data_IF_137472859061
#
_entry.id   IF_137472859061
#
_cell.length_a   1.000
_cell.length_b   1.000
_cell.length_c   1.000
_cell.angle_alpha   90.00
_cell.angle_beta   90.00
_cell.angle_gamma   90.00
#
_symmetry.space_group_name_H-M   'P 1'
#
loop_
_entity.id
_entity.type
_entity.pdbx_description
1 polymer ?
#
# COMPACT_ATOMS: atom_id res chain seq x y z
N UNK A 1 21.94 -10.86 -18.17
CA UNK A 1 22.18 -10.48 -17.66
C UNK A 1 20.72 -9.18 -17.98
N UNK A 2 20.09 -9.03 -16.73
CA UNK A 2 18.57 -8.23 -16.91
C UNK A 2 18.82 -6.95 -17.26
N UNK A 3 18.17 -6.19 -18.15
CA UNK A 3 18.10 -4.87 -18.13
C UNK A 3 17.95 -3.95 -17.35
N UNK A 4 18.83 -3.12 -16.42
CA UNK A 4 19.14 -2.10 -15.41
C UNK A 4 18.06 -1.22 -15.84
N UNK A 5 17.09 -0.91 -15.03
CA UNK A 5 15.68 0.29 -15.36
C UNK A 5 16.71 2.04 -14.57
N UNK A 6 17.62 1.99 -13.86
CA UNK A 6 18.31 2.78 -13.43
C UNK A 6 19.79 2.87 -13.79
N UNK A 7 20.09 2.54 -15.11
CA UNK A 7 21.96 2.66 -15.07
C UNK A 7 22.72 3.36 -14.70
N UNK A 8 22.47 4.51 -14.57
CA UNK A 8 23.20 5.63 -14.11
C UNK A 8 23.12 5.59 -13.08
N UNK A 9 22.11 5.09 -11.94
CA UNK A 9 22.66 5.45 -10.52
C UNK A 9 22.97 4.03 -9.83
N UNK A 10 24.25 3.81 -9.25
CA UNK A 10 24.87 2.96 -8.56
C UNK A 10 23.83 2.58 -7.02
N UNK A 11 24.67 1.51 -6.67
CA UNK A 11 24.04 1.38 -5.38
C UNK A 11 24.32 2.41 -4.28
N UNK A 12 23.67 3.30 -3.33
CA UNK A 12 23.58 4.16 -2.71
C UNK A 12 23.96 3.80 -1.31
N UNK A 13 25.82 4.43 -0.85
CA UNK A 13 26.47 3.79 -0.25
C UNK A 13 26.24 4.86 1.09
N UNK A 14 26.69 4.90 2.64
CA UNK A 14 26.75 5.83 3.34
C UNK A 14 28.27 6.56 2.81
N UNK A 15 28.71 7.71 2.90
CA UNK A 15 29.75 8.50 2.80
C UNK A 15 30.23 9.86 4.10
N UNK A 16 29.18 9.49 5.15
CA UNK A 16 29.41 9.87 6.41
C UNK A 16 29.00 12.10 6.41
N UNK A 17 28.26 12.60 6.85
CA UNK A 17 27.98 14.20 7.05
C UNK A 17 28.31 14.99 6.10
N UNK A 18 30.23 14.92 6.09
CA UNK A 18 30.43 15.76 4.88
C UNK A 18 30.54 15.89 3.27
N UNK A 19 29.78 14.12 2.97
CA UNK A 19 29.80 14.27 1.55
C UNK A 19 29.32 15.37 0.99
N UNK A 20 30.16 15.48 -0.35
CA UNK A 20 29.66 16.47 -1.31
C UNK A 20 28.65 15.61 -2.09
N UNK A 21 28.64 14.30 -2.21
CA UNK A 21 27.91 13.16 -3.46
C UNK A 21 26.66 13.43 -3.24
N UNK A 22 25.69 13.59 -4.16
CA UNK A 22 24.65 13.65 -3.94
C UNK A 22 23.66 12.51 -4.31
N UNK A 23 24.66 11.35 -4.33
CA UNK A 23 24.04 10.08 -4.44
C UNK A 23 24.86 9.18 -3.58
N UNK A 24 24.69 9.85 -2.37
CA UNK A 24 25.32 9.34 -0.98
C UNK A 24 24.72 9.34 -0.17
N UNK A 25 24.36 8.29 1.09
CA UNK A 25 23.77 8.89 2.12
C UNK A 25 24.64 9.46 2.85
N UNK A 26 24.46 10.90 3.72
CA UNK A 26 25.03 11.74 5.19
C UNK A 26 24.87 10.87 6.22
N UNK A 27 24.25 10.23 6.80
CA UNK A 27 23.81 9.76 8.59
C UNK A 27 23.09 8.27 8.36
N UNK A 28 22.87 7.96 7.02
CA UNK A 28 22.34 6.74 6.94
C UNK A 28 23.18 5.53 6.85
N UNK A 29 24.10 4.53 7.89
CA UNK A 29 24.79 4.03 7.59
C UNK A 29 23.87 2.41 8.69
N UNK A 30 23.62 1.67 7.35
CA UNK A 30 22.33 0.53 7.94
C UNK A 30 22.78 -0.31 9.02
N UNK A 31 24.59 -0.45 9.29
CA UNK A 31 25.07 -1.32 9.93
C UNK A 31 25.85 -0.58 11.65
N UNK A 32 25.60 0.44 11.39
CA UNK A 32 26.01 1.78 12.88
C UNK A 32 24.88 0.82 14.09
N UNK A 33 25.36 1.05 14.85
CA UNK A 33 24.67 0.58 16.20
C UNK A 33 24.41 1.76 16.82
N UNK A 34 22.81 2.20 17.28
CA UNK A 34 22.53 3.04 18.15
C UNK A 34 21.34 2.70 19.42
N UNK A 35 22.04 2.80 20.34
CA UNK A 35 20.99 2.26 21.52
C UNK A 35 21.03 0.17 21.41
N UNK A 36 22.09 -0.31 20.93
CA UNK A 36 21.95 -1.47 21.09
C UNK A 36 21.47 -2.86 19.75
N UNK A 37 21.21 -2.07 18.81
CA UNK A 37 20.84 -2.41 17.38
C UNK A 37 21.21 -1.73 16.08
N UNK A 38 21.65 -2.01 15.39
CA UNK A 38 22.04 -1.29 13.93
C UNK A 38 20.62 -0.66 13.15
N UNK A 39 21.17 0.54 12.77
CA UNK A 39 19.96 1.42 12.11
C UNK A 39 19.32 1.56 10.93
N UNK A 40 19.52 0.11 10.48
CA UNK A 40 18.18 -0.67 9.80
C UNK A 40 17.37 -1.12 10.37
N UNK A 41 17.34 -1.87 11.60
CA UNK A 41 16.33 -2.12 12.55
C UNK A 41 15.86 -1.19 13.20
N UNK A 42 16.02 -0.60 13.08
CA UNK A 42 15.39 0.77 13.99
C UNK A 42 14.32 1.64 13.23
N UNK A 43 15.30 1.71 12.21
CA UNK A 43 14.45 2.50 10.70
C UNK A 43 13.47 1.71 10.09
N UNK A 44 13.67 0.63 9.91
CA UNK A 44 13.21 -0.31 8.99
C UNK A 44 11.97 0.19 7.41
N UNK A 45 13.04 0.74 6.60
CA UNK A 45 12.67 1.99 5.63
C UNK A 45 12.00 1.14 4.81
N UNK A 46 10.75 1.21 4.01
CA UNK A 46 9.77 0.87 3.47
C UNK A 46 9.37 1.85 2.23
N UNK A 47 9.45 1.26 0.88
CA UNK A 47 8.98 1.64 -0.42
C UNK A 47 7.44 1.68 -0.17
N UNK A 48 6.83 2.90 -0.21
CA UNK A 48 5.08 3.34 -0.84
C UNK A 48 5.07 3.17 -2.28
N UNK A 49 4.89 2.15 -2.63
CA UNK A 49 4.64 1.80 -4.02
C UNK A 49 4.25 2.53 -5.10
N UNK A 50 2.60 2.82 -4.38
CA UNK A 50 1.80 4.25 -4.72
C UNK A 50 2.49 4.72 -5.14
N UNK A 51 3.34 5.77 -4.63
CA UNK A 51 4.12 6.89 -4.63
C UNK A 51 5.17 6.84 -5.80
N UNK A 52 6.61 5.83 -5.10
CA UNK A 52 7.56 5.41 -6.18
C UNK A 52 7.31 5.17 -7.58
N UNK A 53 6.25 4.00 -7.75
CA UNK A 53 6.60 3.26 -8.75
C UNK A 53 4.90 3.63 -10.16
N UNK A 54 4.03 3.99 -9.10
CA UNK A 54 2.56 4.64 -9.72
C UNK A 54 2.17 5.76 -10.00
N UNK A 55 2.30 6.97 -8.78
CA UNK A 55 2.24 8.05 -8.87
C UNK A 55 2.85 8.90 -9.67
N UNK A 56 1.62 9.25 -10.91
CA UNK A 56 1.78 10.11 -12.43
C UNK A 56 2.64 11.57 -12.27
N UNK A 57 2.85 12.03 -10.43
CA UNK A 57 2.99 13.35 -10.62
C UNK A 57 2.03 14.52 -11.53
N UNK A 58 1.20 14.48 -11.47
CA UNK A 58 -0.17 15.31 -12.13
C UNK A 58 -1.08 15.69 -10.62
N UNK A 59 -1.85 16.45 -11.00
CA UNK A 59 -2.30 17.26 -9.42
C UNK A 59 -3.77 17.46 -10.06
N UNK A 60 -4.93 17.96 -9.47
CA UNK A 60 -6.29 18.63 -9.78
C UNK A 60 -6.32 19.72 -10.95
N UNK A 61 -5.14 20.20 -11.29
CA UNK A 61 -5.13 21.31 -12.28
C UNK A 61 -4.18 20.88 -13.40
N UNK A 62 -3.32 19.61 -13.60
CA UNK A 62 -2.42 19.35 -14.79
C UNK A 62 -2.45 18.07 -14.35
N UNK A 63 -1.73 17.15 -16.23
CA UNK A 63 -1.71 15.92 -16.34
C UNK A 63 -0.05 15.51 -15.24
N UNK A 64 -0.42 14.19 -15.55
CA UNK A 64 1.33 13.77 -15.04
C UNK A 64 3.02 13.98 -15.74
N UNK A 65 3.76 13.80 -15.25
CA UNK A 65 4.43 14.58 -15.51
C UNK A 65 5.63 13.65 -15.59
N UNK A 66 5.85 12.44 -15.02
CA UNK A 66 6.97 11.60 -14.72
C UNK A 66 7.11 10.89 -16.00
N UNK A 67 8.59 10.55 -16.22
CA UNK A 67 8.65 9.47 -17.14
C UNK A 67 9.63 8.17 -16.62
N UNK A 68 8.91 7.05 -16.85
CA UNK A 68 8.96 5.81 -16.33
C UNK A 68 9.16 5.33 -17.70
N UNK A 69 10.39 4.68 -17.89
CA UNK A 69 10.73 4.07 -19.72
C UNK A 69 10.29 2.36 -19.14
N UNK A 70 10.02 2.23 -17.90
CA UNK A 70 9.91 0.75 -17.43
C UNK A 70 8.11 0.39 -17.78
N UNK A 71 7.08 1.57 -17.67
CA UNK A 71 5.66 1.35 -17.29
C UNK A 71 5.09 2.11 -18.54
N UNK A 72 5.07 0.28 -19.84
CA UNK A 72 4.43 1.11 -20.51
C UNK A 72 3.10 1.84 -21.35
N UNK A 73 2.40 1.55 -19.68
CA UNK A 73 0.84 3.03 -19.33
C UNK A 73 -0.06 1.72 -19.69
N UNK A 74 0.23 0.15 -20.15
CA UNK A 74 -1.00 -0.57 -19.90
C UNK A 74 -1.05 -1.15 -18.75
N UNK A 75 -2.78 -1.42 -18.85
CA UNK A 75 -3.47 -1.96 -17.89
C UNK A 75 -2.91 -3.83 -17.94
N UNK A 76 -1.87 -4.50 -17.95
CA UNK A 76 -1.40 -5.91 -18.40
C UNK A 76 -0.80 -6.07 -17.27
N UNK A 77 -0.68 -7.53 -16.94
CA UNK A 77 0.23 -8.38 -15.70
C UNK A 77 1.52 -8.44 -16.43
N UNK A 78 1.87 -7.74 -17.20
CA UNK A 78 3.22 -8.12 -18.23
C UNK A 78 3.72 -6.44 -17.72
N UNK A 79 2.79 -5.25 -17.72
CA UNK A 79 3.31 -4.26 -17.36
C UNK A 79 3.87 -4.14 -15.90
N UNK A 80 2.51 -4.41 -15.77
CA UNK A 80 2.98 -4.59 -13.59
C UNK A 80 4.05 -5.27 -13.07
N UNK A 81 4.24 -6.77 -13.87
CA UNK A 81 5.76 -7.43 -13.59
C UNK A 81 6.82 -6.49 -14.02
N UNK A 82 7.09 -5.82 -14.72
CA UNK A 82 7.89 -4.62 -15.30
C UNK A 82 8.33 -3.59 -14.18
N UNK A 83 6.99 -2.66 -13.89
CA UNK A 83 7.31 -2.08 -12.68
C UNK A 83 8.01 -2.51 -11.53
N UNK A 84 7.45 -3.87 -11.31
CA UNK A 84 7.88 -4.53 -9.92
C UNK A 84 9.24 -4.66 -9.78
N UNK A 85 10.10 -5.49 -11.29
CA UNK A 85 11.04 -5.40 -11.66
C UNK A 85 12.14 -3.73 -11.25
N UNK A 86 11.47 -3.22 -11.95
CA UNK A 86 12.31 -1.42 -11.58
C UNK A 86 12.33 -1.14 -10.12
N UNK A 87 10.79 -1.17 -9.50
CA UNK A 87 10.63 -1.19 -8.13
C UNK A 87 12.03 -1.90 -7.15
N UNK A 88 12.09 -3.18 -7.34
CA UNK A 88 13.27 -4.37 -6.51
C UNK A 88 14.53 -3.59 -6.77
N UNK A 89 14.69 -3.24 -8.20
CA UNK A 89 16.19 -2.62 -8.32
C UNK A 89 16.67 -1.18 -7.46
N UNK A 90 15.32 -0.50 -7.57
CA UNK A 90 15.38 0.94 -6.69
C UNK A 90 15.70 0.59 -5.68
N UNK A 91 14.66 -0.44 -5.03
CA UNK A 91 15.05 -0.36 -3.38
C UNK A 91 16.21 -1.29 -2.81
N UNK A 92 16.77 -1.56 -3.85
CA UNK A 92 18.24 -2.69 -3.81
C UNK A 92 19.23 -1.39 -3.70
N UNK A 93 19.09 -0.94 -5.08
CA UNK A 93 19.81 0.65 -5.04
C UNK A 93 20.18 1.75 -3.83
N UNK A 94 18.57 1.41 -3.12
CA UNK A 94 18.89 2.96 -1.45
C UNK A 94 19.09 1.58 -0.26
N UNK A 95 18.93 0.22 -0.30
CA UNK A 95 19.14 -0.49 0.68
C UNK A 95 18.03 -0.40 1.51
N UNK A 96 16.65 -0.54 1.05
CA UNK A 96 15.17 -0.74 1.62
C UNK A 96 15.18 -2.00 1.40
N UNK A 97 14.96 -2.50 3.26
CA UNK A 97 14.31 -3.95 3.65
C UNK A 97 12.89 -4.23 3.24
N UNK A 98 12.23 -2.87 3.14
CA UNK A 98 10.59 -3.54 3.19
C UNK A 98 9.44 -2.30 1.85
N UNK A 99 8.72 -3.08 1.35
CA UNK A 99 7.77 -1.94 0.32
C UNK A 99 6.38 -2.33 1.35
N UNK A 100 5.71 -1.72 0.75
CA UNK A 100 4.16 -1.79 0.94
C UNK A 100 3.15 -1.39 0.34
N UNK A 101 1.85 -1.30 -0.28
CA UNK A 101 1.46 -1.74 -1.58
C UNK A 101 -0.36 -1.43 -1.11
N UNK A 102 -1.05 -1.05 -1.82
CA UNK A 102 -2.55 -1.17 -2.56
C UNK A 102 -2.19 -2.48 -3.30
N UNK A 103 -3.36 -3.55 -3.41
CA UNK A 103 -3.34 -4.28 -4.44
C UNK A 103 -3.58 -3.97 -5.97
N UNK A 104 -4.02 -2.90 -6.23
CA UNK A 104 -4.75 -1.85 -7.29
C UNK A 104 -3.47 -1.19 -7.76
N UNK A 105 -1.91 -1.02 -6.89
CA UNK A 105 -0.85 -0.22 -7.02
C UNK A 105 0.20 -1.43 -8.04
N UNK A 106 -0.12 -2.93 -7.53
CA UNK A 106 0.15 -3.62 -7.94
C UNK A 106 -0.12 -4.29 -9.12
N UNK A 107 -1.15 -4.50 -9.02
CA UNK A 107 -2.16 -5.11 -9.80
C UNK A 107 -3.19 -4.47 -10.68
N UNK A 108 -3.38 -4.27 -12.32
CA UNK A 108 -4.49 -3.73 -12.89
C UNK A 108 -5.57 -4.34 -12.26
N UNK A 109 -6.88 -3.25 -12.25
CA UNK A 109 -8.20 -3.71 -12.05
C UNK A 109 -8.64 -4.03 -13.36
N UNK A 110 -9.64 -4.98 -13.75
CA UNK A 110 -10.07 -5.78 -14.67
C UNK A 110 -11.46 -5.91 -14.96
N UNK A 111 -12.02 -6.33 -15.72
CA UNK A 111 -13.32 -5.71 -16.25
C UNK A 111 -14.48 -6.38 -15.08
N UNK A 112 -13.81 -7.51 -14.21
CA UNK A 112 -14.75 -8.22 -13.53
C UNK A 112 -13.88 -8.62 -12.29
N UNK A 113 -14.32 -8.97 -10.97
CA UNK A 113 -13.10 -9.23 -9.80
C UNK A 113 -12.55 -10.54 -9.95
N UNK A 114 -13.37 -11.52 -10.48
CA UNK A 114 -12.49 -13.23 -10.92
C UNK A 114 -11.17 -12.38 -11.98
N UNK A 115 -11.41 -11.68 -12.78
CA UNK A 115 -10.04 -11.15 -14.15
C UNK A 115 -8.73 -10.29 -12.69
N UNK A 116 -9.49 -9.17 -12.23
CA UNK A 116 -8.48 -8.76 -11.18
C UNK A 116 -8.17 -9.67 -10.22
N UNK A 117 -8.56 -10.73 -9.28
CA UNK A 117 -8.13 -12.09 -8.63
C UNK A 117 -6.94 -12.26 -9.18
N UNK A 118 -7.32 -12.54 -10.73
CA UNK A 118 -6.25 -13.40 -11.14
C UNK A 118 -5.02 -12.44 -11.58
N UNK A 119 -5.28 -11.29 -12.41
CA UNK A 119 -4.37 -10.33 -12.14
C UNK A 119 -3.19 -10.23 -10.93
N UNK A 120 -4.14 -9.92 -9.95
CA UNK A 120 -3.36 -9.67 -8.64
C UNK A 120 -2.42 -10.99 -8.17
N UNK A 121 -3.06 -12.07 -8.57
CA UNK A 121 -2.39 -13.37 -8.41
C UNK A 121 -1.10 -13.61 -9.15
N UNK A 122 -0.95 -13.32 -10.36
CA UNK A 122 0.16 -13.02 -11.12
C UNK A 122 0.93 -12.11 -11.19
N UNK A 123 0.85 -11.57 -10.70
CA UNK A 123 1.82 -10.85 -9.90
C UNK A 123 2.34 -10.66 -8.58
N UNK A 124 1.26 -10.78 -7.60
CA UNK A 124 2.27 -11.50 -6.50
C UNK A 124 2.64 -12.55 -6.50
N UNK A 125 2.50 -13.25 -7.14
CA UNK A 125 3.60 -14.32 -7.52
C UNK A 125 5.20 -14.24 -8.41
N UNK A 126 5.22 -13.22 -9.03
CA UNK A 126 6.32 -12.90 -9.40
C UNK A 126 6.69 -11.54 -8.21
N UNK A 127 6.13 -11.01 -7.63
CA UNK A 127 6.69 -10.55 -6.58
C UNK A 127 7.38 -11.43 -5.27
N UNK A 128 6.76 -12.93 -5.49
CA UNK A 128 7.59 -13.35 -3.94
C UNK A 128 8.85 -14.11 -5.05
N UNK A 129 8.80 -14.12 -5.85
CA UNK A 129 10.14 -14.74 -6.53
C UNK A 129 10.83 -13.71 -6.60
N UNK A 130 10.92 -11.95 -6.45
CA UNK A 130 11.43 -10.99 -6.32
C UNK A 130 12.21 -10.68 -5.01
N UNK A 131 10.91 -11.07 -4.13
CA UNK A 131 11.28 -11.08 -2.18
C UNK A 131 12.48 -12.33 -1.90
N UNK A 132 12.36 -13.68 -2.94
CA UNK A 132 13.19 -14.41 -2.84
C UNK A 132 14.69 -14.25 -3.23
N UNK A 133 14.94 -14.05 -3.85
CA UNK A 133 15.99 -13.13 -5.04
C UNK A 133 16.51 -12.70 -4.34
N UNK A 134 16.17 -10.87 -3.40
CA UNK A 134 16.62 -10.31 -2.62
C UNK A 134 16.46 -9.93 -1.60
N UNK A 135 15.78 -10.67 -0.61
CA UNK A 135 15.35 -10.66 0.77
C UNK A 135 14.82 -9.46 1.04
N UNK A 136 13.92 -8.83 0.45
CA UNK A 136 13.49 -7.62 0.30
C UNK A 136 12.23 -8.13 0.99
N UNK A 137 11.33 -7.77 2.05
CA UNK A 137 10.03 -8.21 2.57
C UNK A 137 8.79 -7.25 2.54
N UNK A 138 7.87 -7.93 2.38
CA UNK A 138 6.47 -6.85 2.17
C UNK A 138 6.25 -6.43 4.13
N UNK A 139 6.41 -5.46 4.03
CA UNK A 139 5.94 -4.36 5.60
C UNK A 139 4.43 -4.76 5.82
N UNK A 140 3.65 -4.13 4.85
CA UNK A 140 2.21 -4.19 4.54
C UNK A 140 1.57 -4.38 3.48
N UNK A 141 0.42 -4.51 3.45
CA UNK A 141 -0.37 -4.83 1.96
C UNK A 141 -2.14 -4.06 2.30
N UNK A 142 -2.45 -3.77 1.76
CA UNK A 142 -3.49 -3.05 1.67
C UNK A 142 -4.53 -2.62 0.33
N UNK A 143 -5.91 -2.79 0.53
CA UNK A 143 -7.14 -2.98 -0.31
C UNK A 143 -7.30 -0.97 -0.88
N UNK A 144 -7.36 -0.79 -1.76
CA UNK A 144 -7.36 0.62 -2.41
C UNK A 144 -8.82 0.71 -2.90
N UNK A 145 -9.78 0.84 -1.55
CA UNK A 145 -10.77 1.16 -2.06
C UNK A 145 -11.64 2.47 -1.82
N UNK A 146 -10.70 3.46 -2.52
CA UNK A 146 -11.58 4.88 -2.68
C UNK A 146 -10.90 5.69 -3.94
N UNK A 147 -10.42 5.11 -4.67
CA UNK A 147 -10.06 5.33 -6.03
C UNK A 147 -10.91 5.35 -6.98
N UNK A 148 -11.71 3.97 -7.54
CA UNK A 148 -12.55 3.42 -8.44
C UNK A 148 -13.74 4.36 -7.88
N UNK A 149 -14.46 4.74 -9.12
CA UNK A 149 -16.36 5.21 -8.71
C UNK A 149 -16.91 4.59 -8.35
N UNK A 150 -17.09 3.53 -7.53
CA UNK A 150 -18.13 2.36 -6.96
C UNK A 150 -17.69 3.13 -5.91
N UNK A 151 -16.69 3.28 -5.09
CA UNK A 151 -16.76 3.96 -3.57
C UNK A 151 -16.86 5.41 -3.83
N UNK A 152 -16.97 6.45 -4.32
CA UNK A 152 -17.50 7.45 -4.17
C UNK A 152 -18.08 8.25 -3.05
N UNK A 153 -19.07 7.20 -2.59
CA UNK A 153 -20.12 7.34 -1.07
C UNK A 153 -19.14 6.25 -0.26
N UNK A 154 -18.48 5.84 -0.15
CA UNK A 154 -17.69 5.02 0.85
C UNK A 154 -17.90 3.54 0.42
N UNK A 155 -17.19 2.43 1.22
CA UNK A 155 -16.40 1.11 1.09
C UNK A 155 -17.46 0.49 1.90
N UNK A 156 -17.02 0.40 3.00
CA UNK A 156 -17.50 0.04 4.64
C UNK A 156 -18.32 0.65 4.75
N UNK A 157 -18.49 1.74 4.83
CA UNK A 157 -19.95 3.08 5.18
C UNK A 157 -20.28 3.40 3.59
N UNK A 158 -20.14 2.61 2.95
CA UNK A 158 -21.06 3.10 1.54
C UNK A 158 -22.68 2.40 2.12
N UNK A 159 -23.40 3.53 1.28
CA UNK A 159 -24.60 3.36 1.74
C UNK A 159 -25.76 1.98 1.35
N UNK A 160 -24.80 2.04 -0.24
CA UNK A 160 -25.54 0.48 -1.14
C UNK A 160 -24.16 -0.49 -0.43
N UNK A 161 -24.95 -1.88 -0.15
CA UNK A 161 -25.04 -2.64 0.32
C UNK A 161 -23.71 -3.66 -0.78
N UNK A 162 -24.03 -3.30 -2.01
CA UNK A 162 -23.16 -4.03 -3.03
C UNK A 162 -21.68 -3.63 -3.15
N UNK A 163 -21.67 -2.64 -2.80
CA UNK A 163 -20.26 -1.82 -2.84
C UNK A 163 -19.80 -2.24 -1.69
N UNK A 164 -20.44 -2.36 -0.97
CA UNK A 164 -19.74 -2.91 1.07
C UNK A 164 -19.71 -4.86 0.70
N UNK A 165 -20.43 -5.30 0.16
CA UNK A 165 -19.79 -6.38 -0.72
C UNK A 165 -18.53 -6.45 -1.54
N UNK A 166 -18.26 -6.06 -2.38
CA UNK A 166 -17.39 -5.42 -3.23
C UNK A 166 -16.09 -5.27 -2.53
N UNK A 167 -16.10 -4.22 -1.70
CA UNK A 167 -14.94 -4.12 -0.55
C UNK A 167 -14.49 -4.99 0.36
N UNK A 168 -15.29 -5.72 0.85
CA UNK A 168 -14.95 -6.59 1.74
C UNK A 168 -14.28 -7.89 0.82
N UNK A 169 -14.78 -8.28 -0.52
CA UNK A 169 -14.19 -8.86 -1.23
C UNK A 169 -12.84 -8.80 -1.87
N UNK A 170 -12.78 -7.82 -1.70
CA UNK A 170 -11.13 -6.57 -2.63
C UNK A 170 -10.22 -7.08 -0.53
N UNK A 171 -10.96 -6.87 0.47
CA UNK A 171 -10.53 -6.61 1.45
C UNK A 171 -9.61 -8.48 1.62
N UNK A 172 -10.57 -8.99 1.39
CA UNK A 172 -10.61 -10.65 1.58
C UNK A 172 -9.24 -10.57 0.64
N UNK A 173 -9.32 -10.41 -0.69
CA UNK A 173 -8.31 -11.07 -1.57
C UNK A 173 -6.72 -10.32 -1.56
N UNK A 174 -6.60 -8.80 -1.03
CA UNK A 174 -5.60 -8.00 -0.81
C UNK A 174 -4.83 -8.47 0.69
N UNK A 175 -5.52 -9.31 1.58
CA UNK A 175 -5.32 -9.46 2.87
C UNK A 175 -4.89 -11.20 2.08
N UNK A 176 -5.08 -11.80 1.80
CA UNK A 176 -4.29 -13.36 1.42
C UNK A 176 -3.06 -12.89 0.07
N UNK A 177 -3.01 -12.37 -0.37
CA UNK A 177 -1.70 -11.50 -1.20
C UNK A 177 -0.72 -11.11 0.18
N UNK A 178 -1.12 -10.58 0.60
CA UNK A 178 -0.23 -9.36 1.89
C UNK A 178 -0.12 -11.02 2.65
N UNK A 179 -1.04 -12.10 3.06
CA UNK A 179 -0.43 -13.50 3.78
C UNK A 179 0.72 -14.49 3.02
N UNK A 180 0.52 -14.23 2.02
CA UNK A 180 0.96 -15.12 1.04
C UNK A 180 2.76 -14.44 0.78
N UNK A 181 2.86 -13.07 0.40
CA UNK A 181 3.92 -13.23 0.51
C UNK A 181 4.75 -12.69 1.62
N UNK A 182 4.15 -12.54 3.39
CA UNK A 182 4.89 -12.75 4.09
C UNK A 182 4.78 -11.57 5.07
N UNK A 183 3.18 -10.96 4.34
CA UNK A 183 3.54 -9.23 4.99
C UNK A 183 3.26 -9.45 6.37
N UNK A 184 4.12 -8.02 7.25
CA UNK A 184 4.15 -8.25 8.55
C UNK A 184 2.80 -7.45 9.54
N UNK A 185 2.44 -6.92 8.29
CA UNK A 185 0.65 -6.33 8.77
C UNK A 185 -0.10 -5.74 7.60
N UNK A 186 -1.34 -5.49 7.88
CA UNK A 186 -2.51 -4.79 6.90
C UNK A 186 -3.14 -3.87 7.76
N UNK A 187 -3.11 -2.68 6.92
CA UNK A 187 -3.50 -1.13 6.90
C UNK A 187 -4.94 -1.07 6.45
N UNK A 188 -5.90 -0.44 7.40
CA UNK A 188 -6.77 0.46 6.83
C UNK A 188 -6.95 1.43 6.68
N UNK A 189 -6.94 2.43 5.51
CA UNK A 189 -6.61 4.06 5.78
C UNK A 189 -8.05 4.24 5.13
N UNK A 190 -8.93 4.45 5.31
CA UNK A 190 -10.48 5.08 5.39
C UNK A 190 -10.50 6.06 4.41
N UNK A 191 -9.86 6.24 3.49
CA UNK A 191 -9.52 7.38 2.23
C UNK A 191 -11.65 7.27 1.88
N UNK A 192 -12.44 6.86 1.86
CA UNK A 192 -13.89 7.39 1.69
C UNK A 192 -14.76 7.16 2.58
N UNK A 193 -14.15 6.48 3.87
CA UNK A 193 -14.95 5.94 5.37
C UNK A 193 -15.05 7.28 5.85
N UNK A 194 -16.10 8.06 5.50
CA UNK A 194 -16.27 9.37 6.32
C UNK A 194 -17.63 9.39 5.20
N UNK A 195 -18.26 11.15 5.56
CA UNK A 195 -18.82 12.11 4.20
C UNK A 195 -18.59 13.45 3.80
N UNK A 196 -18.92 13.75 2.98
CA UNK A 196 -19.14 14.70 1.97
C UNK A 196 -20.33 15.83 2.85
N UNK A 197 -21.24 15.44 2.92
CA UNK A 197 -22.27 16.14 3.99
C UNK A 197 -22.89 15.63 4.86
N UNK A 198 -23.25 16.39 5.79
CA UNK A 198 -23.82 15.28 6.90
C UNK A 198 -25.31 15.37 6.77
N UNK A 199 -26.18 16.10 5.74
CA UNK A 199 -27.40 16.21 5.15
C UNK A 199 -28.17 15.04 4.84
N UNK A 200 -27.11 13.76 4.34
CA UNK A 200 -27.38 12.65 3.61
C UNK A 200 -27.17 11.10 4.02
N UNK A 201 -25.79 11.83 5.38
CA UNK A 201 -25.15 10.51 6.34
C UNK A 201 -25.69 10.36 7.79
N UNK A 202 -25.95 8.83 7.36
CA UNK A 202 -26.53 8.35 9.05
C UNK A 202 -25.47 7.96 9.80
N UNK A 203 -24.52 8.83 10.31
CA UNK A 203 -23.29 8.71 10.89
C UNK A 203 -23.04 7.42 11.50
N UNK A 204 -24.34 6.92 12.63
CA UNK A 204 -24.43 6.26 13.30
C UNK A 204 -24.67 4.41 12.69
N UNK A 205 -25.06 4.76 11.39
CA UNK A 205 -25.88 3.18 11.15
C UNK A 205 -23.84 3.09 10.46
N UNK A 206 -23.76 3.54 9.51
CA UNK A 206 -22.13 3.87 8.77
C UNK A 206 -20.88 3.55 9.77
N UNK A 207 -20.65 3.69 11.10
CA UNK A 207 -19.41 3.55 12.27
C UNK A 207 -20.41 2.20 12.09
N UNK A 208 -21.45 1.64 12.63
CA UNK A 208 -21.57 0.38 12.80
C UNK A 208 -21.47 -0.67 11.95
N UNK A 209 -21.46 -0.38 10.55
CA UNK A 209 -21.38 -0.94 9.32
C UNK A 209 -19.58 -1.24 9.12
N UNK A 210 -19.31 -0.28 9.96
CA UNK A 210 -17.48 0.02 9.34
C UNK A 210 -16.68 -1.34 10.58
N UNK A 211 -17.68 -1.22 12.20
CA UNK A 211 -17.18 -1.96 12.77
C UNK A 211 -16.95 -3.29 12.89
N UNK A 212 -18.22 -3.42 12.00
CA UNK A 212 -18.96 -4.82 11.42
C UNK A 212 -18.02 -5.31 10.22
N UNK A 213 -17.25 -4.74 9.56
CA UNK A 213 -16.68 -4.95 8.64
C UNK A 213 -15.12 -5.36 9.12
N UNK A 214 -14.37 -4.05 9.98
CA UNK A 214 -13.26 -4.54 10.68
C UNK A 214 -13.43 -6.22 11.32
N UNK A 215 -14.81 -6.30 11.86
CA UNK A 215 -15.01 -7.83 12.89
C UNK A 215 -15.04 -8.79 11.93
N UNK A 216 -15.15 -8.76 10.60
CA UNK A 216 -15.06 -9.83 9.54
C UNK A 216 -13.27 -10.05 9.14
N UNK A 217 -12.99 -8.39 9.09
CA UNK A 217 -11.30 -9.06 8.40
C UNK A 217 -10.63 -9.52 9.68
N UNK A 218 -11.24 -9.47 11.01
CA UNK A 218 -10.17 -10.11 11.87
C UNK A 218 -10.65 -11.49 12.08
N UNK A 219 -11.72 -12.09 12.06
CA UNK A 219 -12.69 -13.02 12.06
C UNK A 219 -11.77 -13.64 10.81
N UNK A 220 -11.28 -13.38 9.89
CA UNK A 220 -10.73 -13.99 8.12
C UNK A 220 -9.40 -13.74 8.76
N UNK A 221 -8.73 -12.70 9.07
CA UNK A 221 -7.02 -12.98 9.44
C UNK A 221 -7.18 -14.28 10.21
N UNK A 222 -7.70 -14.49 11.45
CA UNK A 222 -7.58 -15.63 11.70
C UNK A 222 -7.33 -17.29 11.16
N UNK A 223 -8.52 -16.90 10.47
CA UNK A 223 -9.32 -17.81 10.00
C UNK A 223 -8.12 -18.11 8.99
N UNK A 224 -7.44 -17.30 8.18
CA UNK A 224 -6.52 -17.59 7.46
C UNK A 224 -4.40 -17.89 8.05
N UNK A 225 -4.79 -17.87 9.11
CA UNK A 225 -3.63 -17.54 10.21
C UNK A 225 -2.61 -16.89 9.65
N UNK A 226 -2.79 -15.54 9.43
CA UNK A 226 -2.54 -14.65 9.15
C UNK A 226 -2.04 -14.19 10.71
N UNK A 227 -0.74 -13.96 10.71
CA UNK A 227 -0.18 -13.08 12.14
C UNK A 227 0.12 -11.84 12.00
N UNK A 228 -0.20 -11.16 11.03
CA UNK A 228 0.47 -10.04 10.43
C UNK A 228 -0.53 -8.88 11.38
N UNK A 229 0.36 -7.53 11.90
CA UNK A 229 -0.79 -6.63 13.14
C UNK A 229 -1.69 -6.03 11.79
N UNK A 230 -2.73 -5.36 12.41
CA UNK A 230 -3.84 -4.67 11.67
C UNK A 230 -3.23 -3.09 12.50
N UNK A 231 -2.97 -2.34 11.08
CA UNK A 231 -3.39 -1.03 11.54
C UNK A 231 -4.29 -0.29 11.06
N UNK A 232 -4.89 0.68 11.63
CA UNK A 232 -5.72 1.93 11.47
C UNK A 232 -4.94 3.25 10.96
N UNK A 233 -5.08 3.49 9.55
CA UNK A 233 -4.06 4.85 9.80
C UNK A 233 -5.09 6.05 9.84
N UNK A 234 -4.71 6.82 11.09
CA UNK A 234 -5.86 8.41 10.64
C UNK A 234 -5.52 9.29 9.59
N UNK A 235 -6.49 9.89 9.34
CA UNK A 235 -6.46 11.17 8.47
C UNK A 235 -7.58 11.46 8.87
N UNK A 236 -7.85 13.26 9.00
CA UNK A 236 -8.74 13.85 9.49
C UNK A 236 -10.01 14.31 8.35
N UNK A 237 -9.54 14.26 7.21
CA UNK A 237 -10.35 14.58 5.90
C UNK A 237 -8.85 14.32 4.66
N UNK A 238 -10.22 14.84 3.53
CA UNK A 238 -9.75 14.65 2.15
C UNK A 238 -9.22 13.23 1.78
N UNK A 239 -10.20 12.68 0.64
CA UNK A 239 -10.98 13.47 -0.03
C UNK A 239 -12.51 13.83 0.59
N UNK A 240 -13.01 12.80 1.90
CA UNK A 240 -13.58 12.72 2.79
C UNK A 240 -13.83 14.69 3.13
N UNK A 241 -15.00 15.60 3.35
CA UNK A 241 -15.13 16.47 4.46
C UNK A 241 -14.92 16.07 5.96
N UNK A 242 -15.42 15.27 6.40
CA UNK A 242 -14.87 14.73 7.60
C UNK A 242 -14.67 12.89 7.18
N UNK A 243 -13.27 12.55 7.77
CA UNK A 243 -13.28 11.16 7.93
C UNK A 243 -13.22 10.39 8.37
N UNK A 244 -13.86 9.27 9.41
CA UNK A 244 -14.26 9.26 10.67
C UNK A 244 -12.82 8.47 11.85
N UNK A 245 -11.79 8.41 10.95
CA UNK A 245 -10.54 7.81 11.47
C UNK A 245 -9.99 8.89 11.76
N UNK A 246 -10.46 10.02 12.30
CA UNK A 246 -9.53 11.64 12.02
C UNK A 246 -8.47 11.53 12.57
N UNK A 247 -8.25 11.33 13.83
CA UNK A 247 -7.03 11.06 14.50
C UNK A 247 -7.00 9.75 15.14
N UNK A 248 -5.32 9.65 15.84
CA UNK A 248 -5.28 8.66 17.28
C UNK A 248 -6.41 8.20 18.12
N UNK A 249 -6.97 9.31 18.50
CA UNK A 249 -8.14 9.32 19.54
C UNK A 249 -9.20 9.10 19.06
N UNK A 250 -9.89 9.37 18.02
CA UNK A 250 -10.77 9.05 17.35
C UNK A 250 -11.04 7.38 17.28
N UNK A 251 -9.43 7.03 16.50
CA UNK A 251 -9.50 5.90 16.11
C UNK A 251 -9.48 5.12 17.43
N UNK A 252 -8.58 5.41 18.41
CA UNK A 252 -9.06 4.11 19.80
C UNK A 252 -10.39 4.61 20.61
N UNK A 253 -11.15 5.17 20.41
CA UNK A 253 -12.15 5.32 20.90
C UNK A 253 -13.06 4.41 20.20
N UNK A 254 -13.51 4.31 18.78
CA UNK A 254 -14.29 3.77 18.14
C UNK A 254 -13.70 3.01 18.58
N UNK A 255 -12.23 1.60 18.53
CA UNK A 255 -11.89 0.47 18.64
C UNK A 255 -12.24 0.17 19.79
N UNK A 256 -12.36 0.78 20.98
CA UNK A 256 -13.23 0.64 22.18
C UNK A 256 -14.89 0.04 22.38
N UNK A 257 -15.43 1.07 21.28
CA UNK A 257 -16.59 0.60 21.38
C UNK A 257 -17.24 -0.33 21.38
#
# INVERSE_FOLDING_TARGET
MSQEHFPDIPKITFEGPKTKNRLAFRHYNADEFVGGRPMKDHLRFSMAYWHAMKNPSGDPFGGGTRQRPWDDGSDSVDNAKRVADAGFEFMQKLGLGFYCFHDRDIAPELGDLRASNAALDAVADHLGDLQKATGIQLLWGTACLFSHPRYMQGAATSPDADVYAIAAAQVKKAMDVTHRLGGLGYTFWGGREGYATLLNTDMKRELANLAHFLHMAVDYKKKIGFTGQFYIEPKPREPSTHQYDSDAAACLNFLRE
#
